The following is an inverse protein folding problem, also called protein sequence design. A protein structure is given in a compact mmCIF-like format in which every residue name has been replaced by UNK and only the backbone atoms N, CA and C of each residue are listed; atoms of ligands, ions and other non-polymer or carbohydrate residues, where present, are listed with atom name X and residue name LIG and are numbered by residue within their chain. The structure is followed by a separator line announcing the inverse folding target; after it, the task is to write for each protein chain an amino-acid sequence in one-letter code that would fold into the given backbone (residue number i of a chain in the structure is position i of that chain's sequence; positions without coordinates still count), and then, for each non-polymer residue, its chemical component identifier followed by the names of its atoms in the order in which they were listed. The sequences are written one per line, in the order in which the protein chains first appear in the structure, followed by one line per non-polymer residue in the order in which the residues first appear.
data_IF_784564766272
#
_entry.id   IF_784564766272
#
_cell.length_a   1.000
_cell.length_b   1.000
_cell.length_c   1.000
_cell.angle_alpha   90.00
_cell.angle_beta   90.00
_cell.angle_gamma   90.00
#
_symmetry.space_group_name_H-M   'P 1'
#
loop_
_entity.id
_entity.type
_entity.pdbx_description
1 polymer ?
#
# COMPACT_ATOMS: atom_id res chain seq x y z
N UNK A 1 -0.19 -9.95 14.44
CA UNK A 1 0.55 -8.80 14.86
C UNK A 1 0.26 -7.91 13.58
N UNK A 2 -0.65 -6.97 13.13
CA UNK A 2 -0.79 -5.83 11.98
C UNK A 2 1.38 -5.06 11.89
N UNK A 3 1.53 -5.80 11.84
CA UNK A 3 2.99 -4.70 11.58
C UNK A 3 3.06 -4.07 10.29
N UNK A 4 3.17 -2.86 10.55
CA UNK A 4 3.72 -2.18 8.67
C UNK A 4 4.87 -2.55 8.31
N UNK A 5 5.25 -2.31 6.58
CA UNK A 5 6.56 -2.85 6.29
C UNK A 5 7.68 -2.23 6.90
N UNK A 6 7.99 -0.92 7.94
CA UNK A 6 8.89 -0.83 9.05
C UNK A 6 8.83 -1.33 9.84
N UNK A 7 7.95 -2.47 10.22
CA UNK A 7 8.07 -3.27 11.72
C UNK A 7 7.77 -2.36 12.75
N UNK A 8 6.91 -1.25 12.49
CA UNK A 8 5.99 -0.09 13.56
C UNK A 8 5.10 -0.26 13.59
N UNK A 9 4.05 0.01 14.17
CA UNK A 9 2.85 0.19 14.47
C UNK A 9 2.05 1.45 13.47
N UNK A 10 1.48 1.79 12.81
CA UNK A 10 0.84 2.48 11.97
C UNK A 10 0.86 3.90 12.51
N UNK A 11 -0.03 3.92 13.76
CA UNK A 11 -0.62 4.60 14.72
C UNK A 11 0.98 5.39 15.16
N UNK A 12 2.31 4.73 15.39
CA UNK A 12 3.33 5.33 15.32
C UNK A 12 4.37 6.07 14.49
N UNK A 13 3.55 6.19 13.13
CA UNK A 13 4.52 6.71 12.23
C UNK A 13 3.93 8.36 12.02
N UNK A 14 5.39 8.98 11.97
CA UNK A 14 5.46 10.23 11.64
C UNK A 14 4.27 10.71 10.50
N UNK A 15 4.37 12.19 10.43
CA UNK A 15 3.58 12.27 9.12
C UNK A 15 4.30 12.04 7.75
N UNK A 16 5.59 12.19 7.71
CA UNK A 16 6.89 12.47 6.83
C UNK A 16 7.05 10.71 6.73
N UNK A 17 6.86 9.92 7.44
CA UNK A 17 7.28 8.10 7.16
C UNK A 17 5.32 7.70 6.66
N UNK A 18 4.44 8.24 7.09
CA UNK A 18 2.97 8.34 6.25
C UNK A 18 3.09 8.39 4.76
N UNK A 19 3.63 9.83 4.65
CA UNK A 19 3.59 10.16 3.12
C UNK A 19 4.70 9.66 2.25
N UNK A 20 5.67 9.20 2.68
CA UNK A 20 6.59 8.22 2.23
C UNK A 20 6.04 6.64 1.48
N UNK A 21 5.27 6.09 3.11
CA UNK A 21 4.70 5.07 2.58
C UNK A 21 3.79 5.44 1.35
N UNK A 22 2.88 6.58 1.79
CA UNK A 22 1.87 6.40 0.67
C UNK A 22 2.25 6.77 -0.36
N UNK A 23 3.18 7.46 -1.26
CA UNK A 23 4.27 7.46 -2.51
C UNK A 23 4.76 6.16 -2.93
N UNK A 24 5.23 5.95 -2.03
CA UNK A 24 5.43 3.90 -2.83
C UNK A 24 4.42 2.80 -3.10
N UNK A 25 3.18 3.10 -2.24
CA UNK A 25 1.84 2.46 -2.30
C UNK A 25 1.39 2.40 -3.84
N UNK A 26 0.92 4.05 -3.74
CA UNK A 26 0.88 4.73 -4.77
C UNK A 26 1.36 3.94 -6.11
N UNK A 27 2.92 4.07 -6.27
CA UNK A 27 3.67 4.08 -7.31
C UNK A 27 3.59 2.75 -7.59
N UNK A 28 3.53 1.43 -6.60
CA UNK A 28 3.74 -0.10 -6.40
C UNK A 28 2.36 0.07 -7.00
N UNK A 29 1.23 0.39 -7.37
CA UNK A 29 -0.26 -0.08 -7.59
C UNK A 29 -0.43 0.58 -8.76
N UNK A 30 0.00 1.67 -9.52
CA UNK A 30 0.21 2.17 -10.28
C UNK A 30 1.04 1.62 -11.62
N UNK A 31 2.63 0.92 -11.15
CA UNK A 31 3.17 0.54 -11.67
C UNK A 31 2.66 -1.28 -12.12
N UNK A 32 2.12 -2.02 -11.12
CA UNK A 32 1.53 -3.12 -11.30
C UNK A 32 0.42 -3.12 -12.53
N UNK A 33 -0.39 -1.83 -11.97
CA UNK A 33 -1.38 -1.66 -12.97
C UNK A 33 -1.98 -1.08 -14.42
N UNK A 34 -0.31 -0.60 -15.00
CA UNK A 34 -0.08 -0.15 -16.38
C UNK A 34 1.27 -1.45 -16.51
N UNK A 35 0.89 -2.73 -15.90
CA UNK A 35 2.27 -3.89 -16.71
C UNK A 35 1.24 -4.57 -16.92
N UNK A 36 1.53 -4.49 -18.89
CA UNK A 36 1.14 -5.68 -19.59
C UNK A 36 1.45 -7.03 -18.84
N UNK A 37 2.29 -7.42 -18.55
CA UNK A 37 2.23 -8.92 -17.77
C UNK A 37 2.21 -9.16 -16.40
N UNK A 38 0.84 -8.32 -15.63
CA UNK A 38 0.39 -8.28 -15.00
C UNK A 38 -0.66 -9.43 -15.12
N UNK A 39 -0.15 -11.01 -15.12
CA UNK A 39 -1.23 -12.08 -14.74
C UNK A 39 -2.57 -11.61 -14.50
N UNK A 40 -3.72 -11.86 -15.31
CA UNK A 40 -5.00 -12.27 -14.31
C UNK A 40 -5.54 -12.87 -13.10
N UNK A 41 -4.55 -12.91 -12.22
CA UNK A 41 -4.49 -13.87 -10.90
C UNK A 41 -5.45 -13.19 -9.97
N UNK A 42 -6.06 -14.14 -9.17
CA UNK A 42 -7.08 -13.75 -8.15
C UNK A 42 -6.01 -13.08 -6.94
N UNK A 43 -4.69 -12.89 -7.15
CA UNK A 43 -4.14 -12.38 -6.48
C UNK A 43 -3.47 -11.30 -6.71
N UNK A 44 -3.91 -10.66 -8.00
CA UNK A 44 -3.93 -9.71 -7.86
C UNK A 44 -4.99 -8.28 -7.52
N UNK A 45 -6.26 -8.94 -7.44
CA UNK A 45 -7.28 -8.26 -7.01
C UNK A 45 -7.14 -8.37 -5.73
N UNK A 46 -7.30 -8.97 -4.97
CA UNK A 46 -6.66 -9.03 -3.27
C UNK A 46 -5.53 -8.10 -3.31
N UNK A 47 -4.42 -8.28 -3.93
CA UNK A 47 -3.07 -6.90 -3.56
C UNK A 47 -3.47 -6.01 -3.42
N UNK A 48 -4.62 -5.61 -4.83
CA UNK A 48 -4.62 -4.39 -5.12
C UNK A 48 -5.97 -3.93 -4.04
N UNK A 49 -6.67 -4.51 -3.38
CA UNK A 49 -7.63 -4.03 -2.38
C UNK A 49 -6.73 -4.09 -0.90
N UNK A 50 -5.84 -5.07 -1.05
CA UNK A 50 -5.25 -4.77 0.20
C UNK A 50 -4.60 -3.06 0.36
N UNK A 51 -3.35 -3.02 -0.86
CA UNK A 51 -2.63 -1.84 -1.19
C UNK A 51 -3.91 -0.69 -1.20
N UNK A 52 -4.89 -0.19 -1.72
CA UNK A 52 -6.03 0.03 -1.32
C UNK A 52 -6.67 0.67 -0.27
N UNK A 53 -7.26 -0.19 0.77
CA UNK A 53 -6.97 -0.75 2.37
C UNK A 53 -6.07 0.30 2.85
N UNK A 54 -4.91 -0.05 2.55
CA UNK A 54 -3.91 0.40 3.66
C UNK A 54 -3.88 2.14 3.30
N UNK A 55 -3.52 2.81 1.81
CA UNK A 55 -3.72 3.68 1.34
C UNK A 55 -4.73 5.03 2.09
N UNK A 56 -6.13 4.12 2.55
CA UNK A 56 -7.38 5.06 2.88
C UNK A 56 -7.29 4.99 4.29
N UNK A 57 -6.04 4.16 4.85
CA UNK A 57 -6.03 3.99 6.54
C UNK A 57 -4.56 5.59 7.13
N UNK A 58 -3.59 5.27 5.49
CA UNK A 58 -2.75 6.56 6.02
C UNK A 58 -3.80 7.70 5.72
N UNK A 59 -4.32 8.04 4.95
CA UNK A 59 -5.05 9.68 5.03
C UNK A 59 -6.29 9.51 5.75
N UNK A 60 -6.72 8.43 6.85
CA UNK A 60 -7.73 9.14 7.86
C UNK A 60 -7.61 9.54 9.25
N UNK A 61 -5.85 8.88 9.58
CA UNK A 61 -5.27 9.32 10.21
C UNK A 61 -4.45 10.44 10.97
#
# INVERSE_FOLDING_TARGET
MNEDLLGKPISELTTEEKNFLYKRLLELFLNWNGSENASETEDRFETQQAVFYFLNRLDKE
#
